data_IF_493864992430
#
_entry.id   IF_493864992430
#
_cell.length_a   1.000
_cell.length_b   1.000
_cell.length_c   1.000
_cell.angle_alpha   90.00
_cell.angle_beta   90.00
_cell.angle_gamma   90.00
#
_symmetry.space_group_name_H-M   'P 1'
#
loop_
_entity.id
_entity.type
_entity.pdbx_description
1 polymer ?
#
# COMPACT_ATOMS: atom_id res chain seq x y z
N UNK A 1 -7.76 38.65 -1.92
CA UNK A 1 -7.51 38.18 -3.46
C UNK A 1 -6.43 37.52 -3.00
N UNK A 2 -5.30 37.83 -2.06
CA UNK A 2 -4.23 36.66 -1.91
C UNK A 2 -4.64 35.65 -1.02
N UNK A 3 -5.47 35.83 -0.03
CA UNK A 3 -6.35 35.50 1.12
C UNK A 3 -7.31 33.75 0.31
N UNK A 4 -7.91 34.80 -0.92
CA UNK A 4 -8.43 33.39 -2.02
C UNK A 4 -7.59 32.58 -2.70
N UNK A 5 -6.06 32.92 -2.61
CA UNK A 5 -4.79 32.25 -3.24
C UNK A 5 -4.77 30.74 -2.34
N UNK A 6 -4.54 31.60 -1.31
CA UNK A 6 -4.16 30.45 -0.16
C UNK A 6 -5.30 30.00 0.46
N UNK A 7 -6.49 30.08 -0.35
CA UNK A 7 -7.85 28.92 -0.25
C UNK A 7 -7.30 27.38 -0.34
N UNK A 8 -6.89 26.81 0.01
CA UNK A 8 -6.50 25.35 0.25
C UNK A 8 -7.04 24.75 -0.51
N UNK A 9 -6.88 25.06 -2.17
CA UNK A 9 -6.76 23.99 -3.01
C UNK A 9 -6.37 22.38 -3.17
N UNK A 10 -7.44 21.84 -2.82
CA UNK A 10 -7.38 20.38 -2.64
C UNK A 10 -7.22 19.68 -4.07
N UNK A 11 -5.99 19.79 -4.42
CA UNK A 11 -5.37 19.00 -5.22
C UNK A 11 -5.49 17.78 -5.04
N UNK A 12 -6.71 16.70 -5.64
CA UNK A 12 -6.54 15.19 -6.21
C UNK A 12 -5.96 14.96 -7.01
N UNK A 13 -4.94 13.73 -6.57
CA UNK A 13 -4.19 13.26 -7.92
C UNK A 13 -4.31 11.72 -7.47
N UNK A 14 -4.99 10.95 -8.46
CA UNK A 14 -4.88 9.62 -8.74
C UNK A 14 -3.74 8.40 -9.22
N UNK A 15 -2.90 8.04 -8.55
CA UNK A 15 -1.64 7.77 -9.61
C UNK A 15 -1.43 6.34 -9.22
N UNK A 16 -0.59 5.15 -10.10
CA UNK A 16 -0.83 3.96 -9.70
C UNK A 16 0.42 4.00 -8.96
N UNK A 17 -0.08 3.09 -7.89
CA UNK A 17 1.58 2.36 -7.51
C UNK A 17 2.14 1.13 -8.03
N UNK A 18 1.28 0.18 -8.49
CA UNK A 18 2.02 -1.01 -8.69
C UNK A 18 0.86 -1.60 -9.55
N UNK A 19 1.79 -2.58 -10.76
CA UNK A 19 1.07 -2.86 -11.81
C UNK A 19 0.95 -4.35 -11.60
N UNK A 20 -0.15 -5.61 -12.06
CA UNK A 20 0.22 -7.07 -12.05
C UNK A 20 -0.56 -7.41 -13.37
N UNK A 21 -0.31 -8.71 -13.81
CA UNK A 21 -1.31 -8.76 -14.60
C UNK A 21 -2.70 -8.81 -14.76
N UNK A 22 -2.88 -8.91 -13.71
CA UNK A 22 -4.46 -9.05 -13.26
C UNK A 22 -5.36 -7.26 -12.78
N UNK A 23 -4.08 -6.82 -12.25
CA UNK A 23 -4.46 -5.73 -10.80
C UNK A 23 -3.45 -4.81 -11.10
N UNK A 24 -4.15 -3.41 -11.29
CA UNK A 24 -3.16 -1.94 -10.85
C UNK A 24 -3.99 -1.60 -9.51
N UNK A 25 -3.26 -1.21 -8.53
CA UNK A 25 -3.02 -0.72 -7.31
C UNK A 25 -3.07 1.28 -7.52
N UNK A 26 -4.27 1.61 -7.11
CA UNK A 26 -3.87 3.01 -7.05
C UNK A 26 -4.41 3.97 -5.90
N UNK A 27 -3.44 5.36 -5.81
CA UNK A 27 -3.81 5.91 -4.67
C UNK A 27 -4.09 7.22 -5.39
N UNK A 28 -5.29 7.77 -4.50
CA UNK A 28 -6.11 8.95 -4.38
C UNK A 28 -5.18 9.72 -3.29
N UNK A 29 -4.18 11.03 -3.67
CA UNK A 29 -3.79 12.22 -3.24
C UNK A 29 -4.25 12.92 -2.62
N UNK A 30 -4.45 14.22 -1.67
CA UNK A 30 -4.06 15.23 -1.26
C UNK A 30 -3.02 15.55 -1.43
N UNK A 31 -3.01 16.85 -2.34
CA UNK A 31 -1.20 17.44 -2.24
C UNK A 31 -1.58 18.78 -1.55
N UNK A 32 -0.77 18.54 -0.04
CA UNK A 32 -0.26 19.73 0.10
C UNK A 32 0.59 21.06 -0.27
N UNK A 33 0.71 21.97 -0.83
CA UNK A 33 1.43 23.12 -1.33
C UNK A 33 1.86 23.44 -0.61
N UNK A 34 2.74 24.09 0.15
CA UNK A 34 3.44 24.85 0.80
C UNK A 34 4.63 26.12 -0.38
N UNK A 35 4.83 26.93 0.10
CA UNK A 35 5.55 28.11 -0.63
C UNK A 35 7.00 26.85 -1.18
N UNK A 36 7.63 25.95 -0.73
CA UNK A 36 8.51 25.16 -1.39
C UNK A 36 8.71 23.85 -1.55
N UNK A 37 7.41 23.55 -0.81
CA UNK A 37 7.06 21.75 -0.79
C UNK A 37 5.82 21.64 -1.16
N UNK A 38 5.42 20.48 -1.52
CA UNK A 38 4.77 19.59 -2.19
C UNK A 38 4.52 18.42 -1.72
N UNK A 39 3.57 18.04 -1.09
CA UNK A 39 3.34 17.18 -0.17
C UNK A 39 2.06 15.77 -0.50
N UNK A 40 2.33 14.99 -0.97
CA UNK A 40 0.66 14.23 -1.50
C UNK A 40 0.63 13.06 0.10
N UNK A 41 -0.63 13.54 0.71
CA UNK A 41 -1.03 12.77 1.78
C UNK A 41 -2.04 11.95 0.72
N UNK A 42 -2.03 10.76 1.09
CA UNK A 42 -2.71 9.66 0.98
C UNK A 42 -4.18 9.48 1.28
N UNK A 43 -5.63 10.09 0.42
CA UNK A 43 -6.66 10.17 1.08
C UNK A 43 -7.36 8.72 0.45
N UNK A 44 -7.09 8.33 -0.38
CA UNK A 44 -7.92 6.77 -0.90
C UNK A 44 -6.72 5.79 -1.25
N UNK A 45 -7.27 4.18 -1.22
CA UNK A 45 -6.43 3.20 -1.47
C UNK A 45 -7.57 2.56 -2.22
N UNK A 46 -7.25 2.08 -3.75
CA UNK A 46 -8.24 0.82 -4.25
C UNK A 46 -7.53 0.28 -5.46
N UNK A 47 -7.66 -1.11 -5.70
CA UNK A 47 -7.54 -1.51 -7.31
C UNK A 47 -8.52 -1.64 -8.12
N UNK A 48 -8.19 -1.77 -9.15
CA UNK A 48 -8.86 -1.99 -10.60
C UNK A 48 -8.58 -3.33 -11.00
N UNK A 49 -9.45 -3.61 -11.22
CA UNK A 49 -9.31 -5.65 -11.69
C UNK A 49 -9.17 -4.96 -13.36
N UNK A 50 -7.82 -5.28 -14.18
CA UNK A 50 -7.96 -5.39 -15.49
C UNK A 50 -9.45 -6.20 -16.34
N UNK A 51 -9.46 -6.99 -15.87
CA UNK A 51 -10.71 -7.56 -16.87
C UNK A 51 -11.69 -7.39 -16.95
N UNK A 52 -12.47 -6.27 -15.72
CA UNK A 52 -13.72 -6.21 -15.74
C UNK A 52 -13.82 -4.61 -15.54
N UNK A 53 -12.50 -3.61 -14.79
CA UNK A 53 -12.54 -2.49 -14.69
C UNK A 53 -13.43 -2.29 -13.18
N UNK A 54 -13.49 -3.30 -12.55
CA UNK A 54 -14.18 -2.88 -11.35
C UNK A 54 -12.88 -2.95 -10.36
N UNK A 55 -13.43 -1.44 -9.57
CA UNK A 55 -13.09 -0.65 -8.45
C UNK A 55 -13.11 -1.75 -6.91
N UNK A 56 -11.97 -2.04 -6.34
CA UNK A 56 -12.31 -2.58 -5.53
C UNK A 56 -11.57 -1.67 -4.17
N UNK A 57 -12.37 -1.12 -3.12
CA UNK A 57 -11.78 -0.56 -2.21
C UNK A 57 -10.88 -1.30 -1.40
N UNK A 58 -9.29 -0.47 -1.37
CA UNK A 58 -8.38 -0.84 -0.39
C UNK A 58 -8.08 -0.05 0.66
N UNK A 59 -9.17 0.89 0.89
CA UNK A 59 -8.85 1.55 2.46
C UNK A 59 -8.24 1.12 3.56
N UNK A 60 -8.88 -0.12 3.79
CA UNK A 60 -8.39 -0.69 4.84
C UNK A 60 -6.90 -1.37 5.09
N UNK A 61 -6.35 -1.74 3.87
CA UNK A 61 -4.97 -1.91 3.70
C UNK A 61 -4.26 -0.93 4.05
N UNK A 62 -4.18 0.43 3.70
CA UNK A 62 -3.22 1.80 4.30
C UNK A 62 -3.85 2.28 5.63
N UNK A 63 -5.16 1.88 6.17
CA UNK A 63 -5.45 2.36 7.42
C UNK A 63 -4.42 0.59 8.27
N UNK A 64 -3.97 -0.57 8.08
CA UNK A 64 -3.42 -1.61 8.47
C UNK A 64 -2.22 -1.03 8.99
N UNK A 65 -1.56 -0.49 7.36
CA UNK A 65 -0.26 -0.32 7.40
C UNK A 65 0.04 1.05 8.16
N UNK A 66 -0.52 1.65 8.55
CA UNK A 66 -0.71 3.25 9.88
C UNK A 66 -0.52 2.84 11.03
N UNK A 67 -1.34 1.58 10.89
CA UNK A 67 -1.42 0.89 12.80
C UNK A 67 0.34 0.30 12.78
N UNK A 68 0.16 -0.60 11.63
CA UNK A 68 1.93 -0.80 11.82
C UNK A 68 3.05 0.00 11.94
N UNK A 69 2.53 1.41 11.71
CA UNK A 69 3.68 2.33 11.54
C UNK A 69 4.05 2.32 10.45
N UNK A 70 4.15 1.84 8.96
CA UNK A 70 4.05 1.54 7.54
C UNK A 70 3.95 2.77 6.89
N UNK A 71 4.51 3.67 5.96
CA UNK A 71 4.16 4.91 5.02
C UNK A 71 4.19 3.98 3.73
N UNK A 72 3.20 3.82 3.43
CA UNK A 72 3.50 3.60 1.71
C UNK A 72 3.96 3.95 1.18
N UNK A 73 4.44 5.69 0.97
CA UNK A 73 5.36 6.04 -0.21
C UNK A 73 6.63 6.39 0.44
N UNK A 74 6.83 5.79 1.72
CA UNK A 74 8.69 6.41 2.32
C UNK A 74 9.21 4.64 2.42
N UNK A 75 8.28 3.71 3.17
CA UNK A 75 8.79 2.56 3.79
C UNK A 75 8.28 1.15 2.60
N UNK A 76 7.63 1.76 1.49
CA UNK A 76 7.44 0.97 0.36
C UNK A 76 7.41 1.22 -0.92
N UNK A 77 8.19 0.20 -1.95
CA UNK A 77 8.04 0.41 -3.52
C UNK A 77 7.22 -0.31 -4.13
N UNK A 78 6.90 0.37 -5.24
CA UNK A 78 6.69 -0.66 -6.44
C UNK A 78 6.66 -1.81 -6.80
N UNK A 79 7.60 -2.65 -6.45
CA UNK A 79 7.47 -4.14 -6.39
C UNK A 79 7.27 -4.77 -5.71
N UNK A 80 6.88 -3.64 -4.12
CA UNK A 80 6.11 -4.72 -3.14
C UNK A 80 5.07 -4.71 -3.52
N UNK A 81 4.22 -3.88 -3.90
CA UNK A 81 2.88 -4.13 -3.86
C UNK A 81 2.50 -4.92 -5.37
N UNK A 82 3.21 -4.98 -6.48
CA UNK A 82 3.38 -5.88 -7.72
C UNK A 82 3.43 -7.16 -6.94
N UNK A 83 4.13 -7.57 -6.09
CA UNK A 83 4.27 -8.97 -5.56
C UNK A 83 3.09 -9.41 -4.75
N UNK A 84 2.56 -8.09 -3.90
CA UNK A 84 1.29 -8.67 -3.17
C UNK A 84 0.53 -8.70 -3.84
N UNK A 85 0.04 -7.65 -5.11
CA UNK A 85 -0.88 -8.22 -6.19
C UNK A 85 -0.86 -9.47 -6.93
N UNK A 86 0.05 -10.34 -6.69
CA UNK A 86 0.53 -11.03 -7.24
C UNK A 86 0.51 -12.66 -6.26
N UNK A 87 0.92 -12.46 -5.14
CA UNK A 87 1.16 -13.51 -4.34
C UNK A 87 0.21 -13.61 -2.94
N UNK A 88 -0.38 -12.56 -2.96
CA UNK A 88 -1.20 -11.89 -1.71
C UNK A 88 -0.66 -11.74 -0.72
N UNK A 89 0.64 -11.85 -0.64
CA UNK A 89 1.27 -11.43 0.74
C UNK A 89 2.33 -10.33 0.46
N UNK A 90 2.18 -9.24 1.42
CA UNK A 90 2.84 -7.61 1.61
C UNK A 90 3.71 -7.99 2.37
N UNK A 91 4.89 -8.31 1.70
CA UNK A 91 6.46 -8.17 2.86
C UNK A 91 7.19 -6.52 2.90
N UNK A 92 7.10 -6.50 3.53
CA UNK A 92 7.82 -5.22 4.52
C UNK A 92 9.32 -5.55 4.84
N UNK A 93 10.63 -4.79 4.56
CA UNK A 93 11.73 -4.97 4.77
C UNK A 93 11.90 -3.56 5.32
N UNK A 94 12.73 -3.52 6.82
CA UNK A 94 13.15 -2.34 6.92
C UNK A 94 14.48 -2.83 7.85
N UNK A 95 16.17 -2.30 7.31
CA UNK A 95 16.94 -2.99 8.23
C UNK A 95 17.22 -4.38 8.46
N UNK A 96 16.92 -5.14 9.29
CA UNK A 96 17.09 -6.25 9.82
C UNK A 96 15.80 -6.72 10.29
N UNK A 97 14.68 -5.61 10.37
CA UNK A 97 12.93 -6.66 10.40
C UNK A 97 12.34 -6.54 9.04
N UNK A 98 11.93 -7.62 9.19
CA UNK A 98 10.73 -8.40 8.04
C UNK A 98 9.78 -8.93 8.53
N UNK A 99 8.44 -7.97 8.08
CA UNK A 99 6.93 -8.37 8.17
C UNK A 99 6.34 -8.80 7.28
N UNK A 100 5.71 -9.91 7.40
CA UNK A 100 4.78 -10.11 6.41
C UNK A 100 3.37 -10.21 6.94
N UNK A 101 2.35 -9.73 5.69
CA UNK A 101 1.24 -9.60 5.41
C UNK A 101 0.56 -10.63 4.35
N UNK A 102 -0.98 -10.99 4.97
CA UNK A 102 -1.81 -11.68 4.23
C UNK A 102 -2.59 -10.81 3.55
N UNK A 103 -3.63 -11.21 2.23
CA UNK A 103 -4.43 -10.25 1.73
C UNK A 103 -5.66 -11.14 2.74
N UNK A 104 -6.71 -9.72 2.36
CA UNK A 104 -8.14 -10.37 3.26
C UNK A 104 -9.39 -9.75 2.60
N UNK A 105 -9.83 -10.60 2.14
CA UNK A 105 -10.45 -9.99 1.08
C UNK A 105 -11.94 -10.06 2.15
N UNK A 106 -12.47 -8.52 1.66
CA UNK A 106 -13.77 -8.43 2.43
C UNK A 106 -15.15 -8.69 2.09
N UNK A 107 -16.19 -8.23 2.36
CA UNK A 107 -17.42 -8.02 1.42
C UNK A 107 -17.50 -6.73 0.72
N UNK A 108 -16.54 -5.63 0.97
CA UNK A 108 -16.69 -4.41 0.49
C UNK A 108 -14.77 -4.02 0.04
N UNK A 109 -14.13 -4.93 0.18
CA UNK A 109 -12.58 -4.76 -0.37
C UNK A 109 -11.48 -5.39 -0.42
N UNK A 110 -10.41 -4.97 0.23
CA UNK A 110 -9.35 -5.44 0.42
C UNK A 110 -8.66 -5.19 1.46
N UNK A 111 -7.70 -6.48 2.49
CA UNK A 111 -7.58 -5.39 4.10
C UNK A 111 -6.31 -6.33 3.93
N UNK A 112 -5.80 -6.73 5.09
CA UNK A 112 -4.12 -7.18 5.61
C UNK A 112 -4.61 -8.09 6.66
N UNK A 113 -3.89 -8.91 7.04
CA UNK A 113 -3.61 -9.40 8.64
C UNK A 113 -2.20 -10.23 8.37
N UNK A 114 -1.26 -9.69 9.79
CA UNK A 114 -0.38 -10.45 10.22
C UNK A 114 -0.40 -11.65 9.69
N UNK A 115 0.58 -12.58 8.65
CA UNK A 115 1.14 -13.75 8.04
C UNK A 115 1.44 -14.30 9.46
N UNK A 116 0.97 -15.23 9.49
CA UNK A 116 1.92 -16.76 10.65
C UNK A 116 2.90 -17.23 9.54
N UNK A 117 3.97 -16.81 9.61
CA UNK A 117 4.64 -17.62 8.18
C UNK A 117 5.50 -18.50 9.60
N UNK A 118 5.51 -19.42 9.58
CA UNK A 118 6.22 -20.59 9.98
C UNK A 118 7.03 -20.31 9.92
N UNK A 119 8.50 -19.46 10.47
CA UNK A 119 9.67 -19.72 9.94
C UNK A 119 9.78 -21.67 10.22
N UNK A 120 10.43 -21.73 8.78
CA UNK A 120 11.18 -22.95 8.83
C UNK A 120 12.14 -22.75 9.39
N UNK A 121 11.86 -24.14 10.70
CA UNK A 121 13.15 -24.44 11.43
C UNK A 121 13.95 -24.86 10.14
N UNK A 122 14.95 -24.42 10.10
CA UNK A 122 16.26 -25.43 9.62
C UNK A 122 16.89 -25.97 11.11
N UNK A 123 15.82 -26.99 11.29
CA UNK A 123 16.79 -28.15 12.35
C UNK A 123 17.69 -28.77 11.43
N UNK A 124 19.04 -27.94 12.20
CA UNK A 124 20.42 -28.16 11.92
C UNK A 124 20.68 -29.38 12.43
N UNK A 125 19.91 -30.43 12.27
CA UNK A 125 20.03 -31.55 12.89
C UNK A 125 20.66 -32.64 11.93
N UNK A 126 22.05 -33.67 12.12
CA UNK A 126 22.41 -34.46 11.88
C UNK A 126 23.76 -34.16 10.50
N UNK A 127 24.74 -34.15 10.58
CA UNK A 127 26.46 -34.04 9.46
C UNK A 127 27.76 -34.08 9.91
N UNK A 128 27.67 -35.34 10.61
CA UNK A 128 29.12 -35.59 11.32
C UNK A 128 29.89 -35.13 11.66
#
# INVERSE_FOLDING_TARGET
>A
LVDSLLEQANYCISAPLAESGAYTLMVDCNIFMGLDTMVPVPSNLYVIEKCTQKKISAHAINEFLKKEYINIFRDMSSSDFKNFLEKDILTYTKGAVEKNFEKVILTFGWSLKPSILKKKSFDLEHGI
#
